data_IF_269364650856
#
_entry.id   IF_269364650856
#
_cell.length_a   1.000
_cell.length_b   1.000
_cell.length_c   1.000
_cell.angle_alpha   90.00
_cell.angle_beta   90.00
_cell.angle_gamma   90.00
#
_symmetry.space_group_name_H-M   'P 1'
#
loop_
_entity.id
_entity.type
_entity.pdbx_description
1 polymer ?
#
# COMPACT_ATOMS: atom_id res chain seq x y z
N UNK A 1 -6.71 -12.76 -6.79
CA UNK A 1 -7.55 -11.65 -6.32
C UNK A 1 -6.30 -11.08 -5.68
N UNK A 2 -6.57 -9.63 -4.64
CA UNK A 2 -5.33 -9.17 -4.25
C UNK A 2 -4.94 -9.47 -3.21
N UNK A 3 -3.63 -9.39 -2.86
CA UNK A 3 -2.58 -9.94 -1.95
C UNK A 3 -1.58 -8.64 -1.50
N UNK A 4 -1.85 -7.79 -0.48
CA UNK A 4 -0.97 -7.20 0.41
C UNK A 4 0.59 -7.68 0.19
N UNK A 5 1.80 -7.28 -0.34
CA UNK A 5 3.18 -7.23 -0.77
C UNK A 5 3.58 -6.30 0.13
N UNK A 6 3.78 -5.02 0.42
CA UNK A 6 3.87 -3.94 1.45
C UNK A 6 2.74 -3.37 1.87
N UNK A 7 3.45 -2.84 3.33
CA UNK A 7 2.22 -2.10 4.18
C UNK A 7 3.33 -1.13 5.10
N UNK A 8 2.09 -0.26 5.27
CA UNK A 8 2.94 0.82 6.78
C UNK A 8 2.37 -0.05 7.97
N UNK A 9 3.59 0.12 8.52
CA UNK A 9 3.40 -0.02 10.28
C UNK A 9 3.96 0.41 11.16
N UNK A 10 3.26 0.68 12.33
CA UNK A 10 3.18 1.76 13.69
C UNK A 10 3.08 0.61 15.00
N UNK A 11 3.90 0.98 15.82
CA UNK A 11 3.65 0.46 17.26
C UNK A 11 2.26 1.41 17.85
N UNK A 12 1.43 0.60 18.84
CA UNK A 12 0.15 0.92 19.29
C UNK A 12 0.54 2.21 20.33
N UNK A 13 1.93 1.99 20.92
CA UNK A 13 1.66 3.46 22.02
C UNK A 13 2.01 4.44 21.18
N UNK A 14 3.01 4.38 19.46
CA UNK A 14 3.50 5.20 19.02
C UNK A 14 2.05 6.03 18.10
N UNK A 15 1.22 5.26 18.30
CA UNK A 15 0.02 5.77 17.05
C UNK A 15 -0.88 6.21 17.85
N UNK A 16 -1.20 6.23 19.22
CA UNK A 16 -2.18 6.62 20.02
C UNK A 16 -1.30 8.28 20.64
N UNK A 17 -0.09 8.15 20.74
CA UNK A 17 0.33 9.63 20.83
C UNK A 17 0.39 10.47 19.53
N UNK A 18 0.56 9.98 18.23
CA UNK A 18 0.85 10.51 17.34
C UNK A 18 -0.27 10.01 16.14
N UNK A 19 -1.34 10.49 16.61
CA UNK A 19 -2.54 10.05 15.88
C UNK A 19 -3.02 11.34 14.57
N UNK A 20 -2.68 11.98 14.81
CA UNK A 20 -2.36 13.42 13.84
C UNK A 20 -1.58 13.32 12.98
N UNK A 21 -0.49 13.10 13.30
CA UNK A 21 1.09 12.73 12.15
C UNK A 21 0.31 11.38 11.46
N UNK A 22 -0.02 10.00 11.50
CA UNK A 22 -0.53 9.12 11.19
C UNK A 22 -1.36 9.67 10.05
N UNK A 23 -2.38 9.92 10.42
CA UNK A 23 -3.30 10.44 9.88
C UNK A 23 -2.80 11.65 8.81
N UNK A 24 -2.29 12.28 8.61
CA UNK A 24 -1.46 13.22 7.84
C UNK A 24 -0.66 12.02 6.92
N UNK A 25 0.13 11.71 6.83
CA UNK A 25 0.83 10.48 6.67
C UNK A 25 -0.29 9.34 5.64
N UNK A 26 -1.20 9.42 6.29
CA UNK A 26 -2.17 8.16 5.52
C UNK A 26 -2.73 9.33 4.07
N UNK A 27 -3.12 10.78 4.99
CA UNK A 27 -3.88 11.44 3.65
C UNK A 27 -3.07 11.91 2.41
N UNK A 28 -1.95 11.81 2.79
CA UNK A 28 -0.69 11.81 1.89
C UNK A 28 -0.83 10.68 0.95
N UNK A 29 -1.11 9.63 0.95
CA UNK A 29 -0.70 8.27 0.41
C UNK A 29 -2.27 8.16 -0.46
N UNK A 30 -2.99 8.62 0.16
CA UNK A 30 -4.55 8.61 -0.20
C UNK A 30 -4.47 9.44 -1.63
N UNK A 31 -3.94 10.28 -1.51
CA UNK A 31 -3.74 12.02 -2.86
C UNK A 31 -2.90 11.77 -3.58
N UNK A 32 -1.76 10.86 -3.41
CA UNK A 32 -1.09 10.09 -4.15
C UNK A 32 -1.55 9.28 -4.96
N UNK A 33 -2.06 8.45 -4.57
CA UNK A 33 -2.85 6.60 -5.23
C UNK A 33 -3.60 7.74 -6.01
N UNK A 34 -4.79 8.72 -5.50
CA UNK A 34 -5.46 9.76 -6.52
C UNK A 34 -4.54 9.99 -7.86
N UNK A 35 -3.92 10.63 -7.37
CA UNK A 35 -3.16 11.85 -8.49
C UNK A 35 -2.60 10.86 -9.25
N UNK A 36 -2.01 9.82 -9.41
CA UNK A 36 -1.59 8.00 -9.69
C UNK A 36 -2.55 8.01 -10.86
N UNK A 37 -3.68 7.60 -10.54
CA UNK A 37 -4.68 7.09 -11.21
C UNK A 37 -5.21 8.33 -12.14
N UNK A 38 -5.07 9.38 -11.80
CA UNK A 38 -5.61 11.03 -12.61
C UNK A 38 -4.57 10.90 -14.05
N UNK A 39 -3.35 10.43 -13.96
CA UNK A 39 -2.22 11.63 -14.53
C UNK A 39 -1.23 9.62 -15.54
N UNK A 40 -0.60 10.07 -16.53
CA UNK A 40 -0.14 9.30 -17.19
C UNK A 40 1.26 8.71 -16.88
N UNK A 41 1.10 7.54 -17.27
CA UNK A 41 3.15 6.69 -16.96
C UNK A 41 4.05 7.69 -17.30
N UNK A 42 3.95 8.66 -18.08
CA UNK A 42 5.05 9.62 -18.13
C UNK A 42 4.84 10.80 -17.10
N UNK A 43 4.04 11.46 -16.77
CA UNK A 43 3.76 12.29 -16.04
C UNK A 43 4.12 11.40 -14.33
N UNK A 44 3.95 10.15 -14.27
CA UNK A 44 4.04 9.57 -12.93
C UNK A 44 5.83 9.33 -12.98
N UNK A 45 6.38 9.52 -13.93
CA UNK A 45 7.95 8.87 -13.90
C UNK A 45 8.30 10.66 -14.14
N UNK A 46 7.58 11.39 -14.63
CA UNK A 46 8.13 12.57 -14.60
C UNK A 46 8.42 13.36 -12.62
N UNK A 47 7.76 12.31 -12.17
CA UNK A 47 6.99 13.00 -10.54
C UNK A 47 8.24 12.54 -9.48
N UNK A 48 8.77 11.36 -10.19
CA UNK A 48 9.80 10.19 -9.05
C UNK A 48 10.82 10.59 -9.68
N UNK A 49 11.29 10.86 -11.22
CA UNK A 49 12.64 10.42 -11.60
C UNK A 49 13.83 11.08 -10.81
N UNK A 50 13.80 12.17 -9.63
CA UNK A 50 14.75 12.56 -9.32
C UNK A 50 14.85 11.61 -7.61
N UNK A 51 14.39 10.74 -7.59
CA UNK A 51 14.29 9.44 -6.51
C UNK A 51 15.02 8.26 -6.95
N UNK A 52 15.20 8.14 -8.24
CA UNK A 52 15.87 7.70 -9.01
C UNK A 52 16.78 7.69 -9.73
N UNK A 53 18.45 8.51 -8.98
CA UNK A 53 19.28 8.47 -10.05
C UNK A 53 19.97 8.00 -10.73
N UNK A 54 19.56 6.72 -10.94
CA UNK A 54 20.97 5.64 -11.69
C UNK A 54 19.55 5.36 -12.46
N UNK A 55 18.49 5.58 -12.57
CA UNK A 55 17.13 4.96 -14.08
C UNK A 55 16.62 5.90 -14.48
N UNK A 56 16.55 5.71 -15.84
CA UNK A 56 16.18 6.65 -16.76
C UNK A 56 14.83 7.26 -16.94
N UNK A 57 14.25 8.10 -17.35
CA UNK A 57 12.56 8.65 -17.28
C UNK A 57 12.15 7.99 -18.39
N UNK A 58 12.65 7.39 -19.37
CA UNK A 58 12.02 5.95 -19.83
C UNK A 58 11.98 4.67 -19.33
N UNK A 59 12.58 4.50 -18.59
CA UNK A 59 12.49 2.99 -17.65
C UNK A 59 11.39 3.20 -16.44
N UNK A 60 11.59 4.46 -16.36
CA UNK A 60 10.52 4.37 -15.13
C UNK A 60 8.85 4.69 -15.53
N UNK A 61 9.06 5.27 -16.52
CA UNK A 61 7.65 5.34 -17.90
C UNK A 61 7.15 3.81 -18.02
N UNK A 62 8.36 3.28 -18.05
CA UNK A 62 7.99 1.42 -18.31
C UNK A 62 7.77 0.41 -17.57
N UNK A 63 8.27 1.07 -16.06
CA UNK A 63 7.96 0.55 -15.04
C UNK A 63 6.49 0.89 -14.17
N UNK A 64 6.31 2.71 -14.23
CA UNK A 64 4.74 3.19 -14.27
C UNK A 64 3.65 2.19 -14.77
N UNK A 65 4.28 1.55 -16.35
CA UNK A 65 2.76 1.06 -17.36
C UNK A 65 2.57 -0.34 -17.07
N UNK A 66 3.50 -0.65 -16.32
CA UNK A 66 3.83 -2.32 -15.88
C UNK A 66 2.91 -2.36 -15.26
N UNK A 67 3.34 -1.18 -13.75
CA UNK A 67 2.29 -1.87 -12.40
C UNK A 67 1.18 -1.65 -12.40
N UNK A 68 0.26 -0.22 -13.68
CA UNK A 68 -0.72 -0.28 -13.96
C UNK A 68 -1.78 -1.58 -14.56
N UNK A 69 -0.56 -2.44 -15.42
CA UNK A 69 -1.13 -3.72 -16.15
C UNK A 69 -1.48 -4.36 -15.14
N UNK A 70 -0.75 -4.89 -13.98
CA UNK A 70 -0.83 -5.85 -13.08
C UNK A 70 -1.80 -5.16 -12.04
N UNK A 71 -2.60 -3.93 -12.15
CA UNK A 71 -3.22 -3.53 -10.66
C UNK A 71 -2.25 -3.18 -9.30
N UNK A 72 -1.04 -2.99 -9.14
CA UNK A 72 0.17 -3.24 -7.84
C UNK A 72 -0.20 -1.99 -7.45
N UNK A 73 -0.91 -0.86 -8.01
CA UNK A 73 -1.51 0.24 -7.02
C UNK A 73 -2.66 0.41 -6.69
N UNK A 74 -2.96 -0.08 -5.39
CA UNK A 74 -4.64 -0.13 -4.82
C UNK A 74 -4.91 1.39 -5.29
N UNK A 75 -6.41 1.55 -6.02
CA UNK A 75 -7.20 3.22 -5.83
C UNK A 75 -7.13 3.65 -4.19
N UNK A 76 -7.06 3.08 -3.20
CA UNK A 76 -7.25 3.16 -1.82
C UNK A 76 -6.31 2.58 -0.68
N UNK A 77 -5.87 3.40 0.67
CA UNK A 77 -4.94 2.89 1.69
C UNK A 77 -5.79 1.68 2.44
N UNK A 78 -6.49 1.37 1.71
CA UNK A 78 -7.59 0.66 2.48
C UNK A 78 -7.08 -1.38 3.01
N UNK A 79 -6.86 -1.96 3.53
CA UNK A 79 -6.35 -3.53 3.20
C UNK A 79 -7.91 -4.17 3.64
N UNK A 80 -8.03 -4.57 2.39
CA UNK A 80 -9.42 -5.85 2.74
C UNK A 80 -8.92 -6.77 3.21
N UNK A 81 -9.67 -7.58 4.32
CA UNK A 81 -9.54 -8.61 5.03
C UNK A 81 -9.62 -9.71 4.44
N UNK A 82 -10.34 -10.02 3.18
CA UNK A 82 -10.03 -11.17 1.76
C UNK A 82 -8.42 -10.88 1.59
N UNK A 83 -8.07 -9.60 1.46
CA UNK A 83 -6.55 -9.43 1.21
C UNK A 83 -5.47 -10.19 1.94
N UNK A 84 -5.37 -9.72 2.93
CA UNK A 84 -4.98 -10.65 4.27
C UNK A 84 -4.86 -12.14 4.31
N UNK A 85 -5.91 -12.41 3.76
CA UNK A 85 -6.31 -13.82 4.44
C UNK A 85 -5.67 -14.85 3.56
N UNK A 86 -5.62 -14.07 2.13
CA UNK A 86 -5.26 -14.64 0.69
C UNK A 86 -3.54 -14.88 1.19
N UNK A 87 -2.87 -13.52 1.38
CA UNK A 87 -1.82 -13.67 2.49
C UNK A 87 -1.30 -14.51 3.04
N UNK A 88 -1.96 -14.91 3.96
CA UNK A 88 -2.20 -15.82 5.24
C UNK A 88 -2.27 -17.59 4.70
N UNK A 89 -3.27 -17.66 3.84
CA UNK A 89 -3.40 -18.48 3.22
C UNK A 89 -1.94 -19.67 2.46
N UNK A 90 -1.33 -18.46 2.03
CA UNK A 90 0.17 -18.39 0.75
C UNK A 90 0.99 -18.89 1.78
N UNK A 91 1.11 -18.18 2.82
CA UNK A 91 2.23 -17.98 4.06
C UNK A 91 1.96 -19.60 4.34
N UNK A 92 0.68 -20.15 5.14
CA UNK A 92 0.50 -21.60 5.42
C UNK A 92 1.22 -22.80 4.19
N UNK A 93 0.67 -22.69 3.37
CA UNK A 93 0.66 -23.75 2.19
C UNK A 93 2.51 -23.64 1.79
N UNK A 94 3.03 -22.80 1.94
CA UNK A 94 4.21 -22.34 1.60
C UNK A 94 5.08 -23.01 3.00
N UNK A 95 4.40 -23.42 4.01
CA UNK A 95 5.41 -23.55 5.51
C UNK A 95 5.98 -22.74 6.14
N UNK A 96 5.59 -21.31 6.02
CA UNK A 96 6.32 -20.24 6.51
C UNK A 96 5.24 -19.48 7.78
N UNK A 97 4.26 -19.92 7.78
CA UNK A 97 3.07 -19.43 8.83
C UNK A 97 2.44 -20.44 8.80
N UNK A 98 2.40 -21.15 10.06
CA UNK A 98 1.03 -22.13 10.74
C UNK A 98 -0.12 -21.84 11.32
N UNK A 99 -1.18 -22.45 10.77
CA UNK A 99 -2.44 -21.90 11.10
C UNK A 99 -2.80 -20.84 12.78
N UNK A 100 -2.72 -21.75 13.54
CA UNK A 100 -2.51 -21.48 14.92
C UNK A 100 -1.59 -20.03 14.91
N UNK A 101 -1.19 -19.44 14.11
CA UNK A 101 -0.08 -18.12 14.11
C UNK A 101 -0.97 -16.81 13.30
N UNK A 102 -1.92 -17.31 12.91
CA UNK A 102 -2.57 -15.99 12.45
C UNK A 102 -3.58 -15.15 13.38
N UNK A 103 -3.64 -14.36 12.93
CA UNK A 103 -3.66 -13.21 13.67
C UNK A 103 -5.27 -12.61 13.18
N UNK A 104 -6.04 -12.58 14.42
CA UNK A 104 -7.30 -11.49 13.68
C UNK A 104 -7.13 -10.51 12.61
N UNK A 105 -7.53 -10.38 11.98
CA UNK A 105 -7.91 -8.93 10.86
C UNK A 105 -7.51 -7.86 11.86
N UNK A 106 -9.05 -7.42 12.73
CA UNK A 106 -8.95 -6.17 13.48
C UNK A 106 -8.31 -5.99 14.53
N UNK A 107 -7.13 -7.21 14.94
CA UNK A 107 -6.47 -6.96 15.80
C UNK A 107 -4.76 -6.76 14.85
N UNK A 108 -4.63 -6.86 13.92
CA UNK A 108 -3.93 -6.81 12.79
C UNK A 108 -3.84 -5.07 12.17
N UNK A 109 -4.83 -4.59 11.50
CA UNK A 109 -5.03 -3.78 10.44
C UNK A 109 -6.13 -2.88 11.24
N UNK A 110 -5.33 -1.58 11.21
CA UNK A 110 -5.78 -0.27 11.49
C UNK A 110 -6.55 0.66 10.04
N UNK A 111 -7.91 0.42 9.81
CA UNK A 111 -8.24 1.00 8.72
C UNK A 111 -9.00 2.44 8.90
N UNK A 112 -8.74 2.66 10.61
CA UNK A 112 -9.65 4.20 10.59
C UNK A 112 -8.67 5.37 9.81
N UNK A 113 -7.67 5.44 10.08
CA UNK A 113 -7.00 6.53 9.17
C UNK A 113 -6.92 6.64 7.76
N UNK A 114 -7.28 5.22 7.23
CA UNK A 114 -7.67 4.77 5.67
C UNK A 114 -8.80 5.35 5.43
N UNK A 115 -9.67 5.04 6.01
CA UNK A 115 -11.08 5.31 5.58
C UNK A 115 -11.39 7.13 6.28
N UNK A 116 -11.01 7.45 7.07
CA UNK A 116 -11.22 9.05 7.07
C UNK A 116 -10.11 9.86 6.01
N UNK A 117 -9.39 9.19 5.56
CA UNK A 117 -8.64 10.00 4.39
C UNK A 117 -9.56 9.41 2.84
N UNK A 118 -10.17 8.68 3.00
CA UNK A 118 -10.85 8.55 1.34
C UNK A 118 -12.74 9.32 1.31
N UNK A 119 -12.95 9.87 2.89
CA UNK A 119 -13.80 10.22 3.09
C UNK A 119 -15.37 8.94 3.34
#
# INVERSE_FOLDING_TARGET
>A
GEIPYTAYFANLSWLENNADTAQRFVNAIAKAQKWVAEHTDREVAEAIVDQFPDTSLEELEAVTARHRQIDAWNATPIMEQQALERLETVMEQAGELAHSQWVPFDDLVNNTFARYAVG
#
